data_IF_945889802157
#
_entry.id   IF_945889802157
#
_cell.length_a   1.000
_cell.length_b   1.000
_cell.length_c   1.000
_cell.angle_alpha   90.00
_cell.angle_beta   90.00
_cell.angle_gamma   90.00
#
_symmetry.space_group_name_H-M   'P 1'
#
loop_
_entity.id
_entity.type
_entity.pdbx_description
1 polymer ?
#
# COMPACT_ATOMS: atom_id res chain seq x y z
N UNK A 1 -36.55 -14.23 2.73
CA UNK A 1 -35.73 -13.62 1.23
C UNK A 1 -33.99 -13.16 1.75
N UNK A 2 -33.09 -13.72 1.14
CA UNK A 2 -31.69 -13.79 1.53
C UNK A 2 -31.26 -11.96 1.27
N UNK A 3 -30.56 -11.69 1.68
CA UNK A 3 -30.04 -10.38 1.16
C UNK A 3 -28.80 -10.53 0.25
N UNK A 4 -28.76 -10.44 -0.52
CA UNK A 4 -27.58 -10.50 -1.71
C UNK A 4 -26.52 -10.53 -0.90
N UNK A 5 -25.55 -11.46 -1.19
CA UNK A 5 -24.43 -10.98 -0.19
C UNK A 5 -23.35 -10.04 -1.30
N UNK A 6 -23.16 -9.25 0.16
CA UNK A 6 -22.38 -8.23 -0.21
C UNK A 6 -21.20 -8.73 -1.18
N UNK A 7 -20.10 -8.34 -1.85
CA UNK A 7 -19.32 -8.78 -2.35
C UNK A 7 -18.07 -8.71 -1.37
N UNK A 8 -17.06 -9.76 -1.05
CA UNK A 8 -16.28 -9.12 0.02
C UNK A 8 -15.25 -8.41 -0.43
N UNK A 9 -14.35 -7.73 0.11
CA UNK A 9 -12.95 -6.95 -0.06
C UNK A 9 -11.68 -7.96 0.12
N UNK A 10 -11.09 -7.56 -1.21
CA UNK A 10 -9.67 -8.58 -1.02
C UNK A 10 -8.73 -8.01 -0.63
N UNK A 11 -8.23 -8.90 -0.12
CA UNK A 11 -6.53 -8.66 0.24
C UNK A 11 -5.71 -9.09 -0.38
N UNK A 12 -4.96 -9.26 -1.10
CA UNK A 12 -3.89 -9.77 -2.48
C UNK A 12 -2.72 -9.45 -1.17
N UNK A 13 -2.34 -10.85 -0.27
CA UNK A 13 -1.14 -10.84 0.44
C UNK A 13 0.25 -10.92 -0.73
N UNK A 14 0.67 -9.97 -0.51
CA UNK A 14 1.74 -10.42 -1.73
C UNK A 14 3.56 -10.47 -0.35
N UNK A 15 3.12 -10.44 0.63
CA UNK A 15 4.31 -10.68 1.32
C UNK A 15 3.95 -10.89 2.51
N UNK A 16 5.02 -11.52 3.96
CA UNK A 16 4.67 -11.38 5.26
C UNK A 16 5.86 -10.63 5.90
N UNK A 17 5.08 -9.90 6.94
CA UNK A 17 5.84 -9.18 7.91
C UNK A 17 7.04 -10.03 8.50
N UNK A 18 8.25 -9.62 8.31
CA UNK A 18 9.26 -10.42 9.27
C UNK A 18 8.68 -11.14 10.36
N UNK A 19 9.57 -12.24 11.01
CA UNK A 19 9.00 -12.94 11.93
C UNK A 19 8.88 -12.35 13.83
N UNK A 20 9.99 -11.21 13.94
CA UNK A 20 9.86 -10.20 15.16
C UNK A 20 8.45 -9.32 14.98
N UNK A 21 8.18 -8.99 13.76
CA UNK A 21 7.12 -8.05 13.78
C UNK A 21 6.00 -8.80 14.24
N UNK A 22 5.76 -10.50 13.37
CA UNK A 22 4.84 -10.91 13.18
C UNK A 22 4.11 -11.27 14.88
N UNK A 23 5.52 -11.83 15.50
CA UNK A 23 5.02 -11.97 17.09
C UNK A 23 5.00 -10.99 17.60
N UNK A 24 5.26 -9.77 17.63
CA UNK A 24 5.04 -8.69 18.38
C UNK A 24 3.47 -7.87 18.07
N UNK A 25 3.38 -7.85 16.49
CA UNK A 25 1.97 -7.15 16.16
C UNK A 25 1.26 -8.22 15.22
N UNK A 26 1.28 -8.15 14.16
CA UNK A 26 0.28 -8.68 13.23
C UNK A 26 0.98 -8.79 11.90
N UNK A 27 0.13 -9.61 10.96
CA UNK A 27 0.91 -9.83 9.84
C UNK A 27 0.36 -8.50 8.79
N UNK A 28 0.92 -8.44 7.48
CA UNK A 28 0.25 -7.45 7.08
C UNK A 28 -1.02 -7.02 6.31
N UNK A 29 -2.19 -8.18 6.35
CA UNK A 29 -3.71 -8.39 6.00
C UNK A 29 -4.04 -7.53 7.37
N UNK A 30 -3.67 -8.01 8.49
CA UNK A 30 -4.33 -8.10 9.68
C UNK A 30 -4.11 -6.46 10.24
N UNK A 31 -3.15 -5.67 9.71
CA UNK A 31 -2.35 -4.78 9.98
C UNK A 31 -3.56 -3.77 9.17
N UNK A 32 -3.36 -4.06 7.98
CA UNK A 32 -4.70 -3.14 6.80
C UNK A 32 -6.26 -3.40 7.42
N UNK A 33 -7.04 -4.58 7.72
CA UNK A 33 -7.96 -4.87 8.82
C UNK A 33 -7.88 -3.72 10.01
N UNK A 34 -7.12 -4.20 10.75
CA UNK A 34 -7.38 -3.46 11.59
C UNK A 34 -7.17 -1.66 11.78
N UNK A 35 -6.20 -1.32 10.59
CA UNK A 35 -6.20 0.34 10.61
C UNK A 35 -6.90 0.85 9.79
N UNK A 36 -7.52 0.45 8.45
CA UNK A 36 -8.82 0.52 7.93
C UNK A 36 -10.30 0.78 8.27
N UNK A 37 -10.49 0.19 9.71
CA UNK A 37 -11.77 -0.53 10.77
C UNK A 37 -12.65 -1.63 9.64
N UNK A 38 -11.95 -2.33 8.60
CA UNK A 38 -12.39 -3.34 8.03
C UNK A 38 -13.15 -4.77 9.06
N UNK A 39 -14.55 -4.91 8.88
CA UNK A 39 -15.20 -6.28 9.04
C UNK A 39 -13.87 -7.40 8.58
N UNK A 40 -13.83 -7.91 9.10
CA UNK A 40 -12.97 -9.32 9.13
C UNK A 40 -13.97 -10.36 8.45
N UNK A 41 -15.20 -10.10 8.67
CA UNK A 41 -15.74 -11.22 8.41
C UNK A 41 -16.23 -11.00 6.57
N UNK A 42 -16.30 -9.76 6.30
CA UNK A 42 -16.45 -9.07 4.89
C UNK A 42 -14.61 -9.28 4.29
N UNK A 43 -13.70 -9.73 4.93
CA UNK A 43 -12.40 -9.96 4.10
C UNK A 43 -12.25 -11.59 3.16
N UNK A 44 -11.53 -11.75 2.30
CA UNK A 44 -10.86 -12.73 1.68
C UNK A 44 -9.12 -11.96 1.57
N UNK A 45 -8.44 -12.98 2.27
CA UNK A 45 -7.22 -13.36 2.31
C UNK A 45 -6.45 -14.19 1.13
N UNK A 46 -6.03 -13.55 0.21
CA UNK A 46 -5.06 -14.74 -0.21
C UNK A 46 -3.32 -14.01 -0.46
N UNK A 47 -3.04 -15.39 -0.21
CA UNK A 47 -1.77 -15.38 0.16
C UNK A 47 -0.61 -15.84 -1.32
N UNK A 48 -0.21 -14.95 -2.55
CA UNK A 48 0.27 -15.10 -3.41
C UNK A 48 1.58 -16.08 -3.47
N UNK A 49 2.33 -15.60 -2.23
CA UNK A 49 3.68 -16.51 -1.77
C UNK A 49 3.60 -17.88 -1.66
N UNK A 50 2.47 -18.31 -0.89
CA UNK A 50 1.55 -19.55 -0.86
C UNK A 50 1.54 -20.61 -2.16
N UNK A 51 1.50 -19.72 -2.75
CA UNK A 51 0.46 -20.44 -4.35
C UNK A 51 -0.68 -20.15 -4.34
N UNK A 52 -1.47 -19.24 -3.65
CA UNK A 52 -2.80 -19.06 -3.67
C UNK A 52 -3.27 -17.98 -4.45
N UNK A 53 -4.46 -18.02 -5.28
CA UNK A 53 -4.92 -17.44 -6.54
C UNK A 53 -6.50 -17.00 -6.09
N UNK A 54 -6.46 -15.12 -6.42
CA UNK A 54 -7.71 -14.85 -6.16
C UNK A 54 -9.25 -15.17 -7.25
N UNK A 55 -10.32 -15.13 -6.83
CA UNK A 55 -10.81 -15.04 -8.38
C UNK A 55 -10.94 -13.64 -8.74
N UNK A 56 -11.89 -13.87 -10.34
CA UNK A 56 -11.63 -13.03 -10.76
C UNK A 56 -12.00 -11.54 -9.87
N UNK A 57 -12.10 -10.45 -10.63
CA UNK A 57 -11.68 -9.05 -9.96
C UNK A 57 -13.45 -8.88 -9.94
N UNK A 58 -14.26 -9.44 -10.80
CA UNK A 58 -16.04 -9.53 -10.50
C UNK A 58 -16.59 -10.23 -9.19
N UNK A 59 -15.48 -10.76 -8.67
CA UNK A 59 -16.20 -11.26 -7.33
C UNK A 59 -15.85 -10.88 -6.22
N UNK A 60 -15.48 -9.32 -6.05
CA UNK A 60 -15.00 -8.92 -4.94
C UNK A 60 -15.71 -7.15 -5.27
N UNK A 61 -15.45 -6.48 -4.27
CA UNK A 61 -16.12 -5.01 -3.81
C UNK A 61 -14.87 -3.95 -3.87
N UNK A 62 -13.63 -4.33 -3.85
CA UNK A 62 -12.42 -3.99 -4.04
C UNK A 62 -11.01 -4.85 -3.82
N UNK A 63 -10.07 -4.10 -3.69
CA UNK A 63 -8.72 -4.58 -3.47
C UNK A 63 -8.01 -4.31 -2.77
N UNK A 64 -7.42 -4.26 -1.61
CA UNK A 64 -6.29 -3.96 -1.14
C UNK A 64 -4.64 -4.49 -1.04
N UNK A 65 -3.35 -4.35 -1.89
CA UNK A 65 -2.53 -4.88 -2.34
C UNK A 65 -1.69 -4.38 -2.00
N UNK A 66 -0.85 -5.51 -0.44
CA UNK A 66 0.11 -4.91 0.63
C UNK A 66 1.43 -4.78 0.24
N UNK A 67 1.85 -4.58 1.51
CA UNK A 67 3.40 -4.47 1.22
C UNK A 67 4.15 -6.05 0.58
N UNK A 68 5.16 -6.15 0.71
CA UNK A 68 6.34 -7.32 0.62
C UNK A 68 7.81 -6.94 1.00
N UNK A 69 8.41 -8.09 1.22
CA UNK A 69 10.04 -8.19 0.75
C UNK A 69 10.73 -8.36 -0.36
N UNK A 70 10.05 -8.64 -1.35
CA UNK A 70 10.16 -9.16 -2.25
C UNK A 70 10.49 -7.83 -3.15
N UNK A 71 11.07 -8.06 -4.15
CA UNK A 71 11.49 -6.37 -5.17
C UNK A 71 10.67 -7.22 -6.69
N UNK A 72 9.69 -6.23 -7.15
CA UNK A 72 9.02 -5.91 -8.25
C UNK A 72 9.88 -6.36 -9.78
N UNK A 73 11.51 -5.86 -9.42
CA UNK A 73 12.29 -6.44 -10.26
C UNK A 73 12.40 -7.54 -10.59
N UNK A 74 12.40 -8.18 -9.75
CA UNK A 74 12.26 -10.10 -9.29
C UNK A 74 11.83 -10.79 -10.54
N UNK A 75 10.44 -10.23 -10.87
CA UNK A 75 9.56 -10.85 -11.83
C UNK A 75 9.25 -12.25 -11.60
N UNK A 76 9.17 -12.61 -10.29
CA UNK A 76 8.64 -13.86 -9.49
C UNK A 76 7.35 -14.23 -10.26
N UNK A 77 7.02 -15.35 -10.43
CA UNK A 77 5.73 -15.83 -11.05
C UNK A 77 4.77 -15.51 -11.08
N UNK A 78 4.40 -15.77 -8.80
CA UNK A 78 3.26 -14.87 -8.62
C UNK A 78 3.03 -13.53 -8.45
N UNK A 79 4.21 -12.59 -8.57
CA UNK A 79 4.21 -11.57 -8.82
C UNK A 79 3.60 -10.84 -10.56
N UNK A 80 4.22 -11.33 -11.41
CA UNK A 80 3.69 -11.38 -12.86
C UNK A 80 2.22 -11.56 -13.08
N UNK A 81 1.71 -12.80 -12.30
CA UNK A 81 0.14 -13.33 -12.38
C UNK A 81 -0.44 -12.25 -11.35
N UNK A 82 0.11 -11.41 -10.52
CA UNK A 82 -0.49 -10.50 -9.48
C UNK A 82 -0.60 -9.12 -10.75
N UNK A 83 -0.11 -8.62 -11.44
CA UNK A 83 0.08 -7.43 -12.54
C UNK A 83 -0.91 -7.84 -13.15
N UNK A 84 -0.95 -8.94 -13.96
CA UNK A 84 -2.07 -10.09 -14.54
C UNK A 84 -3.36 -9.39 -13.84
N UNK A 85 -3.32 -9.86 -12.91
CA UNK A 85 -4.71 -9.75 -12.03
C UNK A 85 -5.46 -8.08 -11.47
N UNK A 86 -4.09 -7.74 -11.53
CA UNK A 86 -4.08 -5.55 -11.29
C UNK A 86 -5.04 -5.19 -13.25
N UNK A 87 -4.64 -5.77 -13.80
CA UNK A 87 -4.65 -4.93 -15.40
C UNK A 87 -5.88 -5.72 -15.43
N UNK A 88 -6.76 -7.07 -14.96
CA UNK A 88 -7.89 -7.21 -15.12
C UNK A 88 -8.70 -6.51 -14.15
N UNK A 89 -8.35 -6.38 -12.89
CA UNK A 89 -9.04 -5.09 -12.04
C UNK A 89 -9.13 -3.78 -12.83
N UNK A 90 -7.92 -3.35 -12.80
CA UNK A 90 -8.50 -1.98 -13.65
C UNK A 90 -9.58 -1.85 -15.02
N UNK A 91 -9.49 -2.84 -15.33
CA UNK A 91 -10.44 -3.13 -17.07
C UNK A 91 -12.06 -3.04 -16.09
N UNK A 92 -12.06 -3.83 -14.88
CA UNK A 92 -13.61 -3.68 -14.77
C UNK A 92 -13.97 -2.31 -13.62
N UNK A 93 -12.95 -1.04 -13.29
CA UNK A 93 -13.33 -0.27 -12.59
C UNK A 93 -12.96 -0.58 -11.12
N UNK A 94 -12.53 -1.88 -11.02
CA UNK A 94 -12.44 -2.16 -9.41
C UNK A 94 -12.05 -0.88 -8.49
N UNK A 95 -12.19 -1.04 -7.78
CA UNK A 95 -11.93 -0.15 -6.35
C UNK A 95 -10.50 -0.66 -6.06
N UNK A 96 -9.58 -0.21 -6.14
CA UNK A 96 -7.54 -0.83 -5.63
C UNK A 96 -7.15 0.25 -4.83
N UNK A 97 -6.36 -0.23 -4.07
CA UNK A 97 -5.37 0.14 -2.84
C UNK A 97 -4.19 -0.62 -3.13
N UNK A 98 -2.72 0.04 -3.13
CA UNK A 98 -1.85 -0.79 -3.18
C UNK A 98 -1.12 0.06 -2.54
N UNK A 99 -0.32 -0.48 -1.32
CA UNK A 99 0.40 -0.10 -0.74
C UNK A 99 2.41 -0.58 -0.47
N UNK A 100 3.07 0.29 -0.56
CA UNK A 100 4.64 0.27 -0.61
C UNK A 100 4.89 -1.12 -1.80
N UNK A 101 4.82 -2.29 -1.79
CA UNK A 101 5.37 -2.92 -3.15
C UNK A 101 4.02 -3.02 -3.91
N UNK A 102 2.96 -3.18 -2.90
CA UNK A 102 1.49 -2.90 -4.08
C UNK A 102 1.64 -2.03 -4.63
N UNK A 103 1.86 -0.69 -4.28
CA UNK A 103 2.28 0.43 -5.54
C UNK A 103 3.15 0.68 -6.11
N UNK A 104 4.12 -0.02 -6.20
CA UNK A 104 4.88 -0.79 -7.13
C UNK A 104 4.61 -1.68 -8.76
N UNK A 105 3.66 -2.64 -7.28
CA UNK A 105 2.97 -3.49 -8.91
C UNK A 105 2.01 -2.94 -9.09
N UNK A 106 1.48 -2.18 -8.84
CA UNK A 106 0.06 -1.46 -9.57
C UNK A 106 0.89 -0.64 -10.72
N UNK A 107 1.79 0.38 -10.51
CA UNK A 107 2.52 0.90 -11.39
C UNK A 107 3.30 0.21 -13.00
N UNK A 108 3.90 -1.44 -12.43
CA UNK A 108 4.51 -2.03 -12.96
C UNK A 108 3.42 -2.29 -14.25
N UNK A 109 2.03 -2.59 -13.08
CA UNK A 109 1.74 -3.67 -13.89
C UNK A 109 0.27 -3.15 -15.33
N UNK A 110 1.09 -1.40 -15.17
CA UNK A 110 0.19 -0.37 -16.13
C UNK A 110 1.20 0.50 -17.04
N UNK A 111 2.43 -0.75 -16.80
CA UNK A 111 3.53 0.10 -17.85
C UNK A 111 4.37 1.33 -17.23
N UNK A 112 4.28 1.77 -16.35
CA UNK A 112 5.52 2.07 -15.05
C UNK A 112 6.49 1.51 -14.96
N UNK A 113 7.79 1.92 -14.55
CA UNK A 113 9.20 1.43 -14.44
C UNK A 113 8.89 1.51 -12.80
N UNK A 114 9.56 0.20 -12.43
CA UNK A 114 10.14 0.18 -10.75
C UNK A 114 11.84 -0.30 -10.77
N UNK A 115 12.39 0.34 -10.07
CA UNK A 115 13.56 0.28 -9.99
C UNK A 115 14.48 0.18 -8.26
N UNK A 116 15.42 -0.28 -7.48
CA UNK A 116 15.98 0.24 -6.79
C UNK A 116 16.00 1.83 -6.90
N UNK A 117 15.98 2.54 -5.89
CA UNK A 117 15.51 4.13 -5.66
C UNK A 117 17.22 4.33 -5.87
N UNK A 118 17.58 5.51 -6.27
CA UNK A 118 18.69 5.16 -6.93
C UNK A 118 19.74 6.79 -5.72
N UNK A 119 18.98 6.63 -4.66
CA UNK A 119 19.42 7.56 -3.60
C UNK A 119 19.44 6.32 -1.99
N UNK A 120 19.44 5.20 -2.30
CA UNK A 120 19.41 3.69 -1.70
C UNK A 120 17.85 3.91 -0.73
N UNK A 121 18.02 3.60 0.52
CA UNK A 121 16.60 3.16 1.30
C UNK A 121 15.96 5.06 2.19
N UNK A 122 14.58 4.58 1.76
CA UNK A 122 14.04 5.51 2.43
C UNK A 122 13.08 4.78 3.70
N UNK A 123 13.40 5.11 4.94
CA UNK A 123 12.86 4.40 6.17
C UNK A 123 13.16 5.93 7.13
N UNK A 124 11.27 5.53 7.91
CA UNK A 124 11.47 6.32 9.33
C UNK A 124 10.23 6.39 9.34
N UNK A 125 9.94 7.78 9.54
CA UNK A 125 8.51 8.78 9.23
C UNK A 125 8.85 10.35 8.91
N UNK A 126 8.50 10.06 7.66
CA UNK A 126 8.75 11.23 6.54
C UNK A 126 7.57 12.06 6.40
N UNK A 127 8.05 13.29 5.98
CA UNK A 127 7.03 14.61 5.47
C UNK A 127 6.41 14.40 4.00
N UNK A 128 5.21 13.90 4.06
CA UNK A 128 4.70 14.25 2.57
C UNK A 128 4.03 15.08 2.12
N UNK A 129 4.73 15.68 0.96
CA UNK A 129 4.01 17.16 0.38
C UNK A 129 2.66 16.75 -0.92
N UNK A 130 1.76 17.23 -1.07
CA UNK A 130 0.62 17.22 -1.81
C UNK A 130 1.33 18.20 -3.31
N UNK A 131 1.30 16.93 -4.40
CA UNK A 131 1.23 18.06 -5.74
C UNK A 131 0.17 18.63 -5.95
N UNK A 132 0.10 19.86 -6.97
CA UNK A 132 -1.10 20.67 -7.20
C UNK A 132 -2.24 19.24 -7.71
N UNK A 133 -1.89 18.38 -8.19
CA UNK A 133 -3.29 17.66 -8.50
C UNK A 133 -3.35 16.44 -7.17
N UNK A 134 -2.93 16.58 -6.01
CA UNK A 134 -2.95 16.21 -5.28
C UNK A 134 -4.14 16.78 -4.40
N UNK A 135 -3.92 18.49 -4.20
CA UNK A 135 -5.29 18.96 -4.02
C UNK A 135 -6.31 19.11 -4.47
N UNK A 136 -6.52 18.14 -5.69
CA UNK A 136 -7.66 18.59 -6.70
C UNK A 136 -7.96 17.21 -7.07
N UNK A 137 -7.32 16.56 -5.90
CA UNK A 137 -7.63 14.78 -6.44
C UNK A 137 -8.90 14.33 -5.16
N UNK A 138 -10.38 13.91 -5.49
CA UNK A 138 -11.40 13.84 -4.48
C UNK A 138 -11.27 12.81 -3.43
N UNK A 139 -10.28 12.32 -3.15
CA UNK A 139 -9.68 11.26 -1.78
C UNK A 139 -8.81 12.10 -1.06
N UNK A 140 -8.00 12.69 -1.78
CA UNK A 140 -6.58 13.07 -1.25
C UNK A 140 -6.27 14.22 -0.85
N UNK A 141 -7.13 15.38 -1.39
CA UNK A 141 -7.58 16.96 -0.88
C UNK A 141 -8.23 17.02 0.46
N UNK A 142 -8.46 15.94 0.79
CA UNK A 142 -8.88 15.92 2.19
C UNK A 142 -7.87 15.90 2.91
N UNK A 143 -6.80 15.96 3.28
CA UNK A 143 -5.47 15.75 4.11
C UNK A 143 -4.57 17.29 3.73
N UNK A 144 -3.90 17.58 4.97
CA UNK A 144 -3.02 18.91 4.84
C UNK A 144 -2.00 18.51 3.28
N UNK A 145 -1.60 20.58 3.22
CA UNK A 145 -0.84 19.93 2.05
C UNK A 145 0.17 19.16 2.38
N UNK A 146 1.15 19.15 3.73
CA UNK A 146 1.93 18.64 4.27
C UNK A 146 1.70 17.68 5.30
N UNK A 147 2.16 16.03 5.53
CA UNK A 147 1.68 15.17 6.50
C UNK A 147 2.73 14.39 6.78
N UNK A 148 2.85 13.91 7.99
CA UNK A 148 3.95 12.60 8.16
C UNK A 148 3.14 10.99 7.75
N UNK A 149 4.37 10.07 7.33
CA UNK A 149 3.59 9.24 6.68
C UNK A 149 5.12 8.01 7.00
N UNK A 150 4.61 7.13 7.40
CA UNK A 150 5.66 5.82 7.92
C UNK A 150 6.17 5.24 6.65
N UNK A 151 7.57 5.12 6.05
CA UNK A 151 7.90 4.54 5.25
C UNK A 151 9.00 3.28 5.41
N UNK A 152 9.25 2.96 4.48
CA UNK A 152 10.11 1.47 4.35
C UNK A 152 10.32 0.95 3.02
N UNK A 153 10.98 1.35 2.27
CA UNK A 153 11.41 0.55 0.68
C UNK A 153 12.68 0.94 0.16
N UNK A 154 12.80 0.28 -0.42
CA UNK A 154 14.39 -0.09 -1.35
C UNK A 154 14.26 0.27 -2.55
N UNK A 155 12.75 0.21 -3.26
CA UNK A 155 12.69 0.25 -4.61
C UNK A 155 11.58 1.29 -4.62
N UNK A 156 11.55 1.74 -5.90
CA UNK A 156 10.62 3.03 -5.89
C UNK A 156 10.02 2.67 -7.63
N UNK A 157 8.94 3.94 -7.40
CA UNK A 157 8.19 3.80 -8.70
C UNK A 157 9.73 5.08 -9.69
N UNK A 158 10.04 4.31 -10.95
CA UNK A 158 11.11 5.46 -11.31
C UNK A 158 10.42 5.99 -12.22
N UNK A 159 9.39 5.64 -12.80
CA UNK A 159 8.74 6.60 -14.05
C UNK A 159 7.07 5.89 -14.04
N UNK A 160 6.11 7.08 -13.68
CA UNK A 160 4.81 6.52 -13.39
C UNK A 160 4.22 6.39 -14.89
N UNK A 161 3.41 5.27 -14.78
CA UNK A 161 2.57 5.14 -16.03
C UNK A 161 1.98 6.49 -16.80
N UNK A 162 2.31 6.84 -18.36
CA UNK A 162 1.91 7.47 -18.83
C UNK A 162 0.00 8.18 -18.53
N UNK A 163 -0.75 7.08 -17.88
CA UNK A 163 -1.93 7.46 -17.52
C UNK A 163 -2.24 7.85 -15.90
N UNK A 164 -0.88 7.59 -15.33
CA UNK A 164 -1.12 7.66 -13.90
C UNK A 164 -1.02 9.39 -13.51
N UNK A 165 -1.49 9.97 -12.32
CA UNK A 165 -1.40 11.18 -11.82
C UNK A 165 -0.82 11.16 -10.29
N UNK A 166 0.39 12.18 -10.41
CA UNK A 166 1.34 12.28 -9.25
C UNK A 166 0.09 13.00 -8.40
N UNK A 167 0.10 12.69 -7.26
CA UNK A 167 -0.72 13.37 -6.08
C UNK A 167 -0.14 13.54 -4.66
N UNK A 168 1.52 13.08 -4.62
CA UNK A 168 2.31 13.72 -3.57
C UNK A 168 3.59 12.75 -3.81
N UNK A 169 4.32 13.28 -2.94
CA UNK A 169 6.18 13.49 -3.16
C UNK A 169 6.92 13.61 -1.57
N UNK A 170 7.88 12.88 -0.82
CA UNK A 170 8.61 13.49 -0.41
C UNK A 170 9.91 13.87 -0.63
N UNK A 171 11.09 14.49 -0.46
CA UNK A 171 11.80 15.01 -0.46
C UNK A 171 13.38 13.84 -1.48
N UNK A 172 12.98 12.91 -0.85
CA UNK A 172 13.76 11.80 -1.38
C UNK A 172 12.98 11.23 -2.47
N UNK A 173 11.48 10.73 -2.48
CA UNK A 173 11.37 9.92 -3.63
C UNK A 173 9.71 10.99 -4.18
N UNK A 174 9.97 10.96 -5.72
CA UNK A 174 8.65 11.79 -5.95
C UNK A 174 7.65 11.20 -6.16
N UNK A 175 7.74 9.91 -5.76
CA UNK A 175 5.76 9.36 -6.39
C UNK A 175 4.77 8.69 -4.84
N UNK A 176 5.04 9.27 -4.11
CA UNK A 176 4.57 8.46 -3.22
C UNK A 176 3.17 8.33 -2.83
N UNK A 177 1.97 9.57 -3.50
CA UNK A 177 1.15 8.05 -4.05
C UNK A 177 0.71 8.42 -5.50
N UNK A 178 -0.02 7.58 -6.27
CA UNK A 178 -0.53 7.75 -7.56
C UNK A 178 -1.97 7.14 -7.49
N UNK A 179 -2.36 7.88 -8.69
CA UNK A 179 -3.85 7.45 -8.98
C UNK A 179 -3.80 7.39 -10.30
N UNK A 180 -4.55 6.12 -10.29
CA UNK A 180 -4.33 5.56 -11.92
C UNK A 180 -5.89 5.94 -12.47
N UNK A 181 -6.73 6.32 -11.67
CA UNK A 181 -8.45 6.14 -12.39
C UNK A 181 -9.18 6.23 -11.27
N UNK A 182 -10.52 6.94 -11.40
CA UNK A 182 -11.49 7.11 -10.39
C UNK A 182 -11.71 6.67 -9.47
N UNK A 183 -11.34 4.76 -9.04
CA UNK A 183 -11.57 3.87 -7.86
C UNK A 183 -10.06 3.52 -7.41
N UNK A 184 -9.02 3.96 -8.51
CA UNK A 184 -7.71 3.23 -8.08
C UNK A 184 -6.49 4.00 -7.97
N UNK A 185 -6.09 4.10 -6.55
CA UNK A 185 -4.84 4.82 -6.11
C UNK A 185 -3.66 3.78 -5.50
N UNK A 186 -2.45 4.67 -5.31
CA UNK A 186 -1.72 3.70 -4.32
C UNK A 186 -0.77 4.70 -3.45
N UNK A 187 -0.15 3.92 -2.56
CA UNK A 187 0.75 4.89 -1.54
C UNK A 187 2.15 4.03 -1.49
N UNK A 188 3.09 5.01 -1.89
CA UNK A 188 4.36 4.28 -1.15
C UNK A 188 4.53 4.03 -0.07
N UNK A 189 4.54 4.83 1.09
CA UNK A 189 4.05 5.15 2.42
C UNK A 189 3.52 3.66 2.93
N UNK A 190 3.75 3.59 3.90
CA UNK A 190 2.93 2.13 5.00
C UNK A 190 1.41 3.07 5.36
N UNK A 191 0.35 3.23 4.96
CA UNK A 191 -0.82 3.88 6.25
C UNK A 191 -1.41 2.93 7.16
N UNK A 192 -0.94 1.47 7.22
CA UNK A 192 -1.43 0.60 7.95
C UNK A 192 -0.55 0.13 8.96
N UNK A 193 0.90 1.25 9.14
CA UNK A 193 1.78 0.87 10.23
C UNK A 193 1.53 1.94 11.20
N UNK A 194 1.06 1.35 12.41
CA UNK A 194 1.47 2.15 13.99
C UNK A 194 2.75 2.28 14.13
N UNK A 195 2.74 3.48 15.08
CA UNK A 195 4.41 3.91 15.99
C UNK A 195 5.03 2.72 16.21
N UNK A 196 4.02 2.00 17.15
CA UNK A 196 4.16 0.42 17.53
C UNK A 196 5.48 -0.32 16.73
N UNK A 197 4.83 -1.16 15.22
CA UNK A 197 4.97 -1.48 13.96
C UNK A 197 5.92 -1.36 13.77
N UNK A 198 6.29 0.22 13.61
CA UNK A 198 7.42 0.96 13.20
C UNK A 198 8.53 0.91 13.97
N UNK A 199 8.66 1.33 14.84
CA UNK A 199 9.62 0.85 15.92
C UNK A 199 9.92 -0.43 16.01
N UNK A 200 9.14 -1.12 16.19
CA UNK A 200 9.94 -2.92 16.01
C UNK A 200 10.16 -3.05 15.15
N UNK A 201 10.24 -2.44 13.54
CA UNK A 201 10.72 -2.62 12.37
C UNK A 201 11.75 -1.87 12.68
N UNK A 202 12.18 -1.01 12.33
CA UNK A 202 13.64 -0.69 12.83
C UNK A 202 14.43 -1.23 13.65
N UNK A 203 14.26 -1.38 14.78
CA UNK A 203 14.59 -1.99 15.62
C UNK A 203 15.60 -3.40 14.79
N UNK A 204 14.59 -4.39 14.25
CA UNK A 204 14.55 -4.97 13.64
C UNK A 204 15.99 -5.14 12.76
N UNK A 205 15.49 -3.94 11.58
CA UNK A 205 16.80 -3.76 10.54
C UNK A 205 17.97 -3.56 11.40
N UNK A 206 18.22 -2.82 12.13
CA UNK A 206 19.07 -2.16 12.74
C UNK A 206 19.82 -3.45 13.62
N UNK A 207 18.95 -4.93 13.45
CA UNK A 207 20.11 -6.18 14.10
C UNK A 207 20.25 -6.87 13.16
N UNK A 208 20.01 -6.32 11.90
CA UNK A 208 20.20 -7.18 10.36
C UNK A 208 21.43 -5.97 9.77
N UNK A 209 21.86 -4.77 9.91
CA UNK A 209 23.14 -4.15 9.10
C UNK A 209 24.38 -4.05 9.70
N UNK A 210 24.67 -4.93 8.84
CA UNK A 210 26.09 -5.05 8.56
C UNK A 210 26.78 -3.58 8.76
N UNK A 211 26.17 -2.51 8.06
CA UNK A 211 27.11 -1.38 8.38
C UNK A 211 26.32 -0.16 8.78
N UNK A 212 26.91 1.07 9.11
CA UNK A 212 26.68 2.00 9.46
C UNK A 212 25.82 2.75 9.04
N UNK A 213 25.01 2.11 7.25
CA UNK A 213 24.74 3.59 5.86
C UNK A 213 23.14 3.97 6.48
N UNK A 214 22.86 3.58 7.55
CA UNK A 214 21.49 4.00 8.07
C UNK A 214 22.00 4.17 9.71
N UNK A 215 21.41 4.77 10.14
CA UNK A 215 21.27 5.00 11.38
C UNK A 215 20.19 5.31 12.26
N UNK A 216 19.63 3.85 11.83
CA UNK A 216 18.33 3.12 12.39
C UNK A 216 17.90 3.62 14.17
N UNK A 217 18.72 3.90 14.96
CA UNK A 217 18.77 4.21 16.06
C UNK A 217 18.47 6.10 15.77
N UNK A 218 19.02 6.44 15.44
CA UNK A 218 18.53 7.98 14.92
C UNK A 218 16.93 7.75 14.58
N UNK A 219 17.37 7.09 13.44
CA UNK A 219 15.68 7.14 12.86
C UNK A 219 14.78 6.70 13.80
N UNK A 220 14.46 5.98 14.75
CA UNK A 220 13.71 5.35 15.90
C UNK A 220 13.05 6.48 16.74
N UNK A 221 14.57 7.49 16.92
CA UNK A 221 13.99 9.02 17.82
C UNK A 221 12.80 9.68 17.08
N UNK A 222 12.65 9.84 15.72
CA UNK A 222 11.98 10.71 15.15
C UNK A 222 10.92 9.73 14.62
N UNK A 223 10.80 8.86 15.07
CA UNK A 223 9.32 8.48 14.60
C UNK A 223 7.78 9.10 15.18
N UNK A 224 6.63 8.82 14.47
CA UNK A 224 5.25 9.57 15.46
C UNK A 224 4.46 8.83 14.45
N UNK A 225 3.07 9.22 15.39
CA UNK A 225 2.12 8.73 14.89
C UNK A 225 1.72 9.43 13.93
N UNK A 226 1.07 8.74 12.52
CA UNK A 226 0.84 8.85 11.52
C UNK A 226 -0.83 9.07 11.03
N UNK A 227 -1.60 9.61 12.05
CA UNK A 227 -2.90 9.66 11.47
C UNK A 227 -3.32 10.24 10.42
N UNK A 228 -3.03 11.24 9.65
CA UNK A 228 -3.20 11.57 8.31
C UNK A 228 -2.77 10.45 7.15
N UNK A 229 -1.88 9.73 7.42
CA UNK A 229 -1.52 8.65 6.55
C UNK A 229 -2.60 7.44 6.35
N UNK A 230 -2.77 7.27 7.68
CA UNK A 230 -3.91 5.91 8.13
C UNK A 230 -5.17 6.71 7.25
N UNK A 231 -5.70 7.88 7.86
CA UNK A 231 -7.33 8.70 7.03
C UNK A 231 -7.27 8.58 5.65
N UNK A 232 -6.41 8.18 5.12
CA UNK A 232 -6.53 7.65 3.54
C UNK A 232 -6.77 6.53 3.43
N UNK A 233 -6.59 5.49 4.48
CA UNK A 233 -6.88 4.17 4.04
C UNK A 233 -8.35 4.20 4.37
N UNK A 234 -8.66 4.62 5.67
CA UNK A 234 -10.19 4.59 5.95
C UNK A 234 -10.89 5.39 5.05
N UNK A 235 -10.37 6.59 4.47
CA UNK A 235 -11.12 7.16 3.33
C UNK A 235 -11.47 6.51 2.06
N UNK A 236 -9.92 5.28 1.65
CA UNK A 236 -10.26 4.41 0.78
C UNK A 236 -11.34 3.37 1.56
N UNK A 237 -11.73 2.87 2.12
CA UNK A 237 -12.38 1.49 3.13
C UNK A 237 -13.77 2.24 2.72
N UNK A 238 -14.16 3.71 3.16
CA UNK A 238 -15.44 4.32 3.67
C UNK A 238 -15.86 4.72 2.26
N UNK A 239 -15.03 4.71 1.52
CA UNK A 239 -15.78 4.53 -0.44
C UNK A 239 -16.46 3.27 -0.91
N UNK A 240 -15.82 2.24 -0.38
CA UNK A 240 -16.24 1.25 -0.61
C UNK A 240 -17.92 0.63 -0.74
N UNK A 241 -17.66 0.77 1.07
CA UNK A 241 -19.01 0.60 1.56
C UNK A 241 -19.86 1.89 1.35
N UNK A 242 -19.86 2.60 0.80
CA UNK A 242 -20.64 4.10 0.20
C UNK A 242 -21.29 2.90 -1.24
N UNK A 243 -20.11 2.66 -1.87
CA UNK A 243 -20.44 2.23 -3.13
C UNK A 243 -21.56 0.84 -2.99
N UNK A 244 -20.71 0.03 -1.92
CA UNK A 244 -21.76 -1.10 -2.12
C UNK A 244 -23.18 -0.83 -1.78
N UNK A 245 -23.70 0.19 -0.55
CA UNK A 245 -25.02 0.46 -0.31
C UNK A 245 -25.47 1.05 -1.83
N UNK A 246 -25.02 1.91 -2.75
CA UNK A 246 -25.74 1.90 -3.75
C UNK A 246 -25.82 0.73 -5.05
N UNK A 247 -25.27 0.07 -4.34
CA UNK A 247 -25.64 -1.31 -5.54
C UNK A 247 -26.20 -2.29 -5.06
N UNK A 248 -26.84 -2.93 -3.69
CA UNK A 248 -27.58 -3.09 -3.26
C UNK A 248 -29.63 -2.92 -3.10
#
# INVERSE_FOLDING_TARGET
MIAPSQKPLLILQTGHAPEPIRRAHDNFPQMFIRQGDIDAQQVVIVDLQAGERPLPPENYCGAIITGSRSMVTEHLAWSEDAADWVRLGMLQELPMFGACYGHQLMAYALGGEVNYHPQGIEVGTHEVMLTPAGHLDPLVSQLPAQFAANLIHLQTVITPPATATVLAKTVHDPHQILRYGPNAISTQFHPEFSLAVMKTYLSWLGSLAEDDTVDFAQQAQQLSETPLSRGLLLAFVGALGKRQALAG
#
